data_IF_095333114626
#
_entry.id   IF_095333114626
#
_cell.length_a   1.000
_cell.length_b   1.000
_cell.length_c   1.000
_cell.angle_alpha   90.00
_cell.angle_beta   90.00
_cell.angle_gamma   90.00
#
_symmetry.space_group_name_H-M   'P 1'
#
loop_
_entity.id
_entity.type
_entity.pdbx_description
1 polymer ?
#
# COMPACT_ATOMS: atom_id res chain seq x y z
N UNK A 1 -17.58 -13.64 5.47
CA UNK A 1 -16.91 -13.11 5.06
C UNK A 1 -17.12 -11.75 4.60
N UNK A 2 -16.69 -10.81 5.38
CA UNK A 2 -16.97 -8.97 5.03
C UNK A 2 -16.40 -9.07 3.29
N UNK A 3 -16.95 -8.76 2.27
CA UNK A 3 -16.08 -8.96 1.00
C UNK A 3 -16.08 -7.25 1.50
N UNK A 4 -14.68 -6.90 1.64
CA UNK A 4 -14.43 -5.75 1.50
C UNK A 4 -12.87 -6.07 0.84
N UNK A 5 -12.64 -4.97 0.41
CA UNK A 5 -11.59 -4.06 -0.54
C UNK A 5 -10.24 -4.83 0.17
N UNK A 6 -9.37 -5.61 -0.54
CA UNK A 6 -8.08 -5.54 -0.30
C UNK A 6 -6.77 -4.92 0.06
N UNK A 7 -6.10 -4.62 1.18
CA UNK A 7 -5.16 -4.01 1.12
C UNK A 7 -4.17 -3.49 -0.24
N UNK A 8 -3.99 -4.12 -1.38
CA UNK A 8 -3.40 -3.89 -1.94
C UNK A 8 -4.84 -3.26 -3.25
N UNK A 9 -5.97 -3.33 -3.25
CA UNK A 9 -7.14 -2.61 -4.16
C UNK A 9 -7.10 -1.50 -3.54
N UNK A 10 -6.92 -1.14 -2.11
CA UNK A 10 -6.86 0.34 -1.34
C UNK A 10 -6.25 1.00 -1.37
N UNK A 11 -4.75 0.12 -1.40
CA UNK A 11 -3.60 1.44 -2.18
C UNK A 11 -3.60 1.46 -3.71
N UNK A 12 -4.05 0.58 -4.03
CA UNK A 12 -4.37 1.36 -5.73
C UNK A 12 -5.55 2.53 -5.66
N UNK A 13 -6.09 2.17 -5.24
CA UNK A 13 -7.47 3.49 -4.98
C UNK A 13 -6.88 5.02 -4.89
N UNK A 14 -5.87 4.75 -3.61
CA UNK A 14 -5.51 6.05 -3.12
C UNK A 14 -4.00 6.60 -3.63
N UNK A 15 -3.39 5.71 -4.64
CA UNK A 15 -2.28 6.10 -5.19
C UNK A 15 -1.90 7.72 -5.43
N UNK A 16 -2.98 7.80 -6.80
CA UNK A 16 -2.97 9.09 -7.18
C UNK A 16 -3.07 10.55 -6.04
N UNK A 17 -3.19 10.38 -5.05
CA UNK A 17 -3.03 11.28 -3.85
C UNK A 17 -1.56 11.07 -3.05
N UNK A 18 -1.12 10.06 -3.16
CA UNK A 18 0.33 10.06 -2.72
C UNK A 18 1.55 10.84 -3.30
N UNK A 19 2.64 11.59 -2.98
CA UNK A 19 3.73 12.35 -3.38
C UNK A 19 4.30 10.84 -4.37
N UNK A 20 4.98 11.55 -5.26
CA UNK A 20 5.77 10.30 -6.34
C UNK A 20 7.14 9.60 -6.05
N UNK A 21 7.51 10.00 -4.62
CA UNK A 21 8.63 9.75 -4.12
C UNK A 21 7.75 8.58 -3.41
N UNK A 22 7.13 8.99 -2.76
CA UNK A 22 5.99 7.99 -1.78
C UNK A 22 5.32 6.77 -2.20
N UNK A 23 4.65 6.70 -3.01
CA UNK A 23 4.52 6.21 -4.22
C UNK A 23 5.39 5.20 -4.99
N UNK A 24 6.65 5.61 -5.66
CA UNK A 24 7.69 5.11 -5.92
C UNK A 24 8.21 3.72 -4.37
N UNK A 25 8.43 4.45 -3.29
CA UNK A 25 9.30 3.95 -2.12
C UNK A 25 7.84 2.27 -1.97
N UNK A 26 6.57 2.88 -1.48
CA UNK A 26 6.37 1.62 -1.68
C UNK A 26 5.46 0.66 -2.37
N UNK A 27 5.47 0.89 -4.07
CA UNK A 27 5.71 -0.25 -5.18
C UNK A 27 6.98 -0.83 -4.98
N UNK A 28 8.52 -0.49 -4.64
CA UNK A 28 9.32 -0.93 -4.29
C UNK A 28 9.39 -1.94 -3.72
N UNK A 29 8.90 -1.60 -1.77
CA UNK A 29 8.70 -2.63 -0.94
C UNK A 29 7.99 -3.59 -1.30
N UNK A 30 6.56 -3.63 -2.07
CA UNK A 30 5.68 -4.16 -2.53
C UNK A 30 5.94 -5.44 -2.97
N UNK A 31 7.18 -5.04 -4.19
CA UNK A 31 7.57 -5.21 -5.32
C UNK A 31 8.68 -6.35 -4.41
N UNK A 32 9.34 -6.03 -3.43
CA UNK A 32 10.28 -6.76 -3.36
C UNK A 32 10.36 -8.02 -2.08
N UNK A 33 8.59 -7.81 -1.56
CA UNK A 33 7.55 -8.45 -0.48
C UNK A 33 7.66 -9.64 -1.17
N UNK A 34 6.53 -9.49 -2.75
CA UNK A 34 5.92 -10.23 -3.66
C UNK A 34 7.28 -11.33 -4.28
N UNK A 35 8.41 -10.73 -4.72
CA UNK A 35 9.47 -11.37 -5.31
C UNK A 35 10.41 -12.23 -4.00
N UNK A 36 10.03 -12.00 -2.91
CA UNK A 36 10.90 -13.07 -1.89
C UNK A 36 9.36 -14.11 -1.75
N UNK A 37 8.54 -14.23 -2.21
CA UNK A 37 7.59 -15.03 -2.18
C UNK A 37 6.39 -14.90 -1.06
N UNK A 38 5.89 -13.75 -0.91
CA UNK A 38 5.13 -12.81 0.13
C UNK A 38 3.75 -12.52 -0.39
N UNK A 39 2.53 -12.35 -0.26
CA UNK A 39 1.33 -12.17 -0.60
C UNK A 39 0.64 -10.91 -0.60
N UNK A 40 -0.65 -10.81 -1.29
CA UNK A 40 -1.12 -9.18 -1.54
C UNK A 40 -1.76 -9.28 -0.46
N UNK A 41 -2.31 -10.35 0.29
CA UNK A 41 -2.92 -10.39 1.21
C UNK A 41 -2.27 -10.44 2.83
N UNK A 42 -0.89 -10.72 2.75
CA UNK A 42 -0.13 -10.32 4.18
C UNK A 42 -0.70 -8.69 5.10
N UNK A 43 -0.12 -9.35 6.59
CA UNK A 43 -0.42 -7.86 6.97
C UNK A 43 1.06 -7.23 6.71
N UNK A 44 1.84 -7.43 6.06
CA UNK A 44 2.78 -6.13 5.45
C UNK A 44 2.21 -5.38 4.70
N UNK A 45 1.43 -5.87 3.31
CA UNK A 45 0.31 -4.66 2.41
C UNK A 45 -0.70 -3.99 3.72
N UNK A 46 -1.17 -4.38 4.36
CA UNK A 46 -2.11 -3.78 5.58
C UNK A 46 -1.09 -2.44 6.22
N UNK A 47 -0.02 -3.06 6.37
CA UNK A 47 1.28 -1.86 6.91
C UNK A 47 1.12 -0.81 5.92
N UNK A 48 1.92 -0.91 4.63
CA UNK A 48 2.28 -0.14 3.75
C UNK A 48 1.02 0.64 3.49
N UNK A 49 0.05 0.34 3.35
CA UNK A 49 -1.38 1.02 3.12
C UNK A 49 -1.77 2.13 4.45
N UNK A 50 -1.63 1.42 5.43
CA UNK A 50 -1.75 2.31 7.09
C UNK A 50 -0.30 3.60 6.75
N UNK A 51 0.63 3.35 6.29
CA UNK A 51 1.71 4.54 5.82
C UNK A 51 1.00 4.96 4.76
N UNK A 52 0.96 4.89 3.83
CA UNK A 52 0.02 5.68 2.49
C UNK A 52 -0.94 6.41 3.37
N UNK A 53 -1.92 6.23 4.12
CA UNK A 53 -3.29 6.73 4.34
C UNK A 53 -2.61 8.16 5.23
N UNK A 54 -0.98 7.46 6.33
CA UNK A 54 -0.78 8.64 7.53
C UNK A 54 0.07 9.36 6.78
N UNK A 55 0.46 9.20 5.32
CA UNK A 55 1.14 10.47 4.49
C UNK A 55 -0.13 11.26 3.57
N UNK A 56 -0.78 10.60 3.23
CA UNK A 56 -1.99 11.76 2.62
C UNK A 56 -2.87 12.77 4.05
N UNK A 57 -2.72 11.85 5.37
CA UNK A 57 -3.43 12.95 6.23
C UNK A 57 -2.22 14.02 6.25
N UNK A 58 -1.22 13.52 6.27
CA UNK A 58 -0.19 15.01 7.05
C UNK A 58 0.17 16.07 5.76
N UNK A 59 -0.25 15.51 4.58
CA UNK A 59 0.21 16.71 3.67
C UNK A 59 -1.39 17.20 3.68
N UNK A 60 -2.57 16.92 4.03
CA UNK A 60 -3.73 17.56 4.00
C UNK A 60 -3.73 18.83 4.66
#
# INVERSE_FOLDING_TARGET
>A
MKMGMSPMQELANISNRLPVDVLQDINQRIGDWLATGGKETDAYIEQQLRYAKNVIEAIK
#
